data_IF_402988064896
#
_entry.id   IF_402988064896
#
_cell.length_a   1.000
_cell.length_b   1.000
_cell.length_c   1.000
_cell.angle_alpha   90.00
_cell.angle_beta   90.00
_cell.angle_gamma   90.00
#
_symmetry.space_group_name_H-M   'P 1'
#
loop_
_entity.id
_entity.type
_entity.pdbx_description
1 polymer ?
#
# COMPACT_ATOMS: atom_id res chain seq x y z
N UNK A 1 9.80 -9.95 9.26
CA UNK A 1 9.96 -8.26 9.29
C UNK A 1 10.35 -7.70 11.68
N UNK A 2 11.03 -7.60 11.55
CA UNK A 2 11.53 -6.94 13.17
C UNK A 2 10.36 -6.22 13.68
N UNK A 3 10.33 -5.30 12.83
CA UNK A 3 8.96 -3.91 13.48
C UNK A 3 7.38 -4.74 13.77
N UNK A 4 7.15 -5.89 12.38
CA UNK A 4 6.13 -6.52 13.15
C UNK A 4 6.01 -7.51 14.50
N UNK A 5 7.74 -8.06 14.54
CA UNK A 5 8.16 -8.94 15.89
C UNK A 5 7.70 -8.19 17.15
N UNK A 6 8.35 -6.75 17.03
CA UNK A 6 8.55 -5.96 18.01
C UNK A 6 7.22 -5.66 18.76
N UNK A 7 5.94 -5.14 17.65
CA UNK A 7 4.75 -4.95 18.15
C UNK A 7 4.18 -6.05 18.50
N UNK A 8 3.70 -7.15 17.94
CA UNK A 8 3.41 -8.55 18.14
C UNK A 8 3.85 -8.76 20.00
N UNK A 9 5.06 -8.71 20.30
CA UNK A 9 5.73 -9.09 21.68
C UNK A 9 5.63 -7.80 22.17
N UNK A 10 4.67 -6.87 22.29
CA UNK A 10 4.76 -5.36 23.56
C UNK A 10 6.02 -4.52 23.39
N UNK A 11 6.91 -5.07 22.71
CA UNK A 11 8.54 -3.96 22.60
C UNK A 11 8.07 -2.81 22.09
N UNK A 12 7.12 -2.90 21.33
CA UNK A 12 6.25 -1.53 20.97
C UNK A 12 4.84 -1.19 20.85
N UNK A 13 4.86 -0.08 20.91
CA UNK A 13 3.69 0.54 21.37
C UNK A 13 2.62 0.69 20.33
N UNK A 14 3.45 1.34 19.16
CA UNK A 14 2.93 1.62 17.81
C UNK A 14 3.47 0.58 16.53
N UNK A 15 2.48 0.75 16.04
CA UNK A 15 2.99 -0.12 14.54
C UNK A 15 2.30 0.28 13.47
N UNK A 16 3.06 1.13 12.44
CA UNK A 16 2.76 1.60 11.11
C UNK A 16 2.62 0.62 10.17
N UNK A 17 1.84 0.07 9.70
CA UNK A 17 2.01 -0.85 8.50
C UNK A 17 0.12 -0.80 7.98
N UNK A 18 0.11 -1.37 6.85
CA UNK A 18 -0.99 -1.56 5.78
C UNK A 18 -1.98 -2.92 6.73
N UNK A 19 -3.24 -2.86 6.20
CA UNK A 19 -4.36 -3.67 6.59
C UNK A 19 -3.92 -4.90 6.51
N UNK A 20 -3.23 -5.63 5.50
CA UNK A 20 -2.45 -6.84 5.34
C UNK A 20 -2.05 -7.40 6.32
N UNK A 21 -1.29 -6.22 7.45
CA UNK A 21 -1.00 -7.08 8.53
C UNK A 21 -1.65 -7.62 9.87
N UNK A 22 -2.67 -7.21 9.72
CA UNK A 22 -4.20 -7.91 10.57
C UNK A 22 -4.31 -9.56 10.66
N UNK A 23 -4.09 -10.00 9.60
CA UNK A 23 -4.17 -11.72 9.22
C UNK A 23 -3.07 -12.01 9.52
N UNK A 24 -1.98 -11.35 9.72
CA UNK A 24 -0.68 -12.02 10.53
C UNK A 24 -0.74 -12.17 12.34
N UNK A 25 -1.39 -10.75 12.87
CA UNK A 25 -1.66 -10.27 13.95
C UNK A 25 -2.85 -11.41 14.62
N UNK A 26 -3.85 -11.17 13.96
CA UNK A 26 -4.98 -12.32 14.05
C UNK A 26 -4.33 -14.18 14.22
N UNK A 27 -3.40 -14.51 13.17
CA UNK A 27 -2.69 -15.45 13.62
C UNK A 27 -1.53 -15.79 14.43
N UNK A 28 -1.10 -15.03 14.78
CA UNK A 28 0.57 -15.03 15.36
C UNK A 28 0.05 -14.15 16.93
N UNK A 29 -0.95 -13.57 17.10
CA UNK A 29 -0.54 -12.59 18.38
C UNK A 29 -2.44 -12.78 18.38
N UNK A 30 -3.23 -14.00 18.86
CA UNK A 30 -4.76 -13.51 18.52
C UNK A 30 -5.23 -13.06 19.64
N UNK A 31 -4.46 -12.78 21.10
CA UNK A 31 -5.24 -12.62 22.29
C UNK A 31 -4.77 -11.30 22.09
N UNK A 32 -3.89 -10.26 21.23
CA UNK A 32 -3.34 -9.00 21.50
C UNK A 32 -4.10 -7.97 21.55
N UNK A 33 -4.51 -6.88 22.54
CA UNK A 33 -5.33 -5.92 22.67
C UNK A 33 -4.00 -4.55 22.18
N UNK A 34 -5.52 -4.45 20.75
CA UNK A 34 -4.77 -3.43 20.48
C UNK A 34 -5.83 -3.00 19.20
N UNK A 35 -6.26 -1.56 18.80
CA UNK A 35 -6.29 -0.28 17.65
C UNK A 35 -6.18 0.01 17.08
N UNK A 36 -6.76 -0.16 15.85
CA UNK A 36 -6.33 0.39 14.63
C UNK A 36 -7.03 1.56 14.50
N UNK A 37 -5.89 3.03 14.05
CA UNK A 37 -6.62 3.90 13.59
C UNK A 37 -5.92 5.19 12.90
N UNK A 38 -6.25 5.83 11.68
CA UNK A 38 -5.77 6.70 10.64
C UNK A 38 -4.38 6.81 11.14
N UNK A 39 -3.47 7.53 10.51
CA UNK A 39 -2.39 8.48 10.12
C UNK A 39 -2.26 9.51 10.81
N UNK A 40 -1.85 10.22 11.75
CA UNK A 40 -2.03 11.55 12.33
C UNK A 40 -1.83 12.41 11.48
N UNK A 41 -2.97 13.62 11.40
CA UNK A 41 -3.31 14.58 10.60
C UNK A 41 -1.71 15.84 10.51
N UNK A 42 -1.11 16.42 9.78
CA UNK A 42 -0.13 17.80 9.81
C UNK A 42 -0.62 18.71 9.14
N UNK A 43 -1.01 19.86 9.93
CA UNK A 43 -1.19 21.21 9.46
C UNK A 43 -2.72 21.19 8.80
N UNK A 44 -3.91 20.71 8.98
CA UNK A 44 -4.90 20.41 8.24
C UNK A 44 -4.77 19.49 6.68
N UNK A 45 -3.77 18.75 6.89
CA UNK A 45 -3.39 18.09 5.32
C UNK A 45 -2.85 16.28 5.83
N UNK A 46 -4.51 15.73 6.05
CA UNK A 46 -4.32 14.05 6.14
C UNK A 46 -3.95 13.70 4.78
N UNK A 47 -2.89 12.11 5.08
CA UNK A 47 -1.91 11.89 3.55
C UNK A 47 -1.87 10.47 4.21
N UNK A 48 -2.15 9.44 3.39
CA UNK A 48 -1.76 7.80 3.63
C UNK A 48 -1.29 7.61 2.78
N UNK A 49 -0.58 5.99 2.75
CA UNK A 49 -0.78 5.63 1.22
C UNK A 49 -1.45 4.54 1.23
N UNK A 50 -1.66 4.53 -0.52
CA UNK A 50 -2.12 4.36 -1.25
C UNK A 50 -1.41 2.95 -2.17
N UNK A 51 -1.46 1.93 -1.50
CA UNK A 51 -0.85 0.24 -1.83
C UNK A 51 -2.05 -0.33 -2.49
N UNK A 52 -2.13 -0.42 -3.90
CA UNK A 52 -2.45 -1.59 -4.74
C UNK A 52 -1.85 -2.99 -5.34
N UNK A 53 -2.91 -3.93 -5.75
CA UNK A 53 -2.26 -4.50 -6.84
C UNK A 53 -2.97 -4.04 -8.34
N UNK A 54 -2.77 -4.49 -9.10
CA UNK A 54 -3.22 -4.45 -10.86
C UNK A 54 -3.46 -5.79 -11.11
N UNK A 55 -4.36 -5.79 -11.82
CA UNK A 55 -5.06 -7.15 -12.67
C UNK A 55 -4.48 -7.39 -14.34
N UNK A 56 -3.47 -7.93 -15.05
CA UNK A 56 -3.01 -7.52 -16.19
C UNK A 56 -3.13 -8.76 -17.08
N UNK A 57 -3.60 -8.70 -18.16
CA UNK A 57 -3.93 -9.73 -19.37
C UNK A 57 -2.53 -9.66 -19.93
N UNK A 58 -2.26 -10.72 -19.74
CA UNK A 58 -0.59 -11.20 -20.48
C UNK A 58 -0.78 -11.34 -22.05
N UNK A 59 0.45 -10.74 -22.80
CA UNK A 59 0.05 -10.97 -24.24
C UNK A 59 0.18 -12.31 -24.75
N UNK A 60 0.52 -13.30 -24.04
CA UNK A 60 -0.02 -14.85 -24.59
C UNK A 60 -1.23 -15.02 -24.49
N UNK A 61 -2.14 -14.42 -23.52
CA UNK A 61 -3.45 -14.42 -23.29
C UNK A 61 -4.50 -13.41 -24.47
N UNK A 62 -3.32 -12.73 -24.82
CA UNK A 62 -4.17 -11.44 -25.61
C UNK A 62 -3.84 -11.91 -27.09
N UNK A 63 -3.23 -12.53 -27.51
CA UNK A 63 -3.23 -13.37 -28.78
C UNK A 63 -3.87 -14.43 -29.70
N UNK A 64 -4.81 -14.55 -28.67
CA UNK A 64 -6.12 -15.76 -28.79
C UNK A 64 -7.57 -15.08 -28.21
N UNK A 65 -8.33 -14.90 -29.45
CA UNK A 65 -9.36 -13.65 -29.41
C UNK A 65 -10.35 -14.61 -28.37
N UNK A 66 -10.20 -15.69 -28.52
CA UNK A 66 -11.48 -16.74 -27.62
C UNK A 66 -10.73 -16.60 -25.68
N UNK A 67 -9.84 -16.74 -25.82
CA UNK A 67 -8.82 -16.29 -24.29
C UNK A 67 -8.85 -15.24 -23.87
N UNK A 68 -8.84 -13.78 -24.80
CA UNK A 68 -8.76 -12.74 -24.82
C UNK A 68 -10.39 -12.16 -23.58
N UNK A 69 -10.89 -12.62 -24.98
CA UNK A 69 -12.78 -12.36 -24.34
C UNK A 69 -12.97 -13.32 -23.04
N UNK A 70 -12.70 -14.49 -22.53
CA UNK A 70 -12.47 -15.27 -21.65
C UNK A 70 -11.76 -14.22 -20.52
N UNK A 71 -10.85 -14.10 -20.84
CA UNK A 71 -10.10 -13.17 -19.67
C UNK A 71 -10.59 -11.37 -19.13
N UNK A 72 -11.44 -11.12 -20.28
CA UNK A 72 -11.86 -10.28 -19.76
C UNK A 72 -13.25 -9.87 -19.11
N UNK A 73 -13.75 -11.32 -19.20
CA UNK A 73 -14.79 -11.45 -18.58
C UNK A 73 -14.75 -11.52 -17.23
N UNK A 74 -13.82 -12.22 -17.16
CA UNK A 74 -12.87 -13.09 -15.74
C UNK A 74 -12.85 -12.06 -14.77
N UNK A 75 -12.32 -11.04 -15.59
CA UNK A 75 -11.57 -10.00 -15.42
C UNK A 75 -12.93 -8.69 -14.57
N UNK A 76 -13.42 -8.53 -15.36
CA UNK A 76 -14.87 -7.84 -14.75
C UNK A 76 -15.36 -8.83 -13.40
N UNK A 77 -15.80 -9.63 -13.86
CA UNK A 77 -16.54 -10.14 -12.82
C UNK A 77 -15.30 -10.10 -11.36
N UNK A 78 -13.86 -10.06 -11.25
CA UNK A 78 -13.48 -10.31 -9.84
C UNK A 78 -13.06 -8.90 -9.83
N UNK A 79 -13.45 -8.19 -10.53
CA UNK A 79 -13.31 -6.29 -9.77
C UNK A 79 -14.74 -5.73 -10.19
N UNK A 80 -15.83 -6.46 -9.96
CA UNK A 80 -17.22 -6.46 -9.50
C UNK A 80 -17.20 -6.21 -8.04
N UNK A 81 -18.27 -5.22 -7.12
CA UNK A 81 -18.48 -4.73 -5.78
C UNK A 81 -18.69 -5.94 -5.43
N UNK A 82 -19.56 -6.92 -6.04
CA UNK A 82 -19.58 -8.33 -4.96
C UNK A 82 -18.22 -9.25 -5.32
N UNK A 83 -17.71 -9.30 -5.92
CA UNK A 83 -16.33 -9.62 -5.34
C UNK A 83 -15.13 -8.65 -4.58
N UNK A 84 -15.21 -7.97 -4.56
CA UNK A 84 -15.04 -7.02 -3.57
C UNK A 84 -15.52 -7.07 -1.80
N UNK A 85 -16.48 -6.97 -2.05
CA UNK A 85 -17.23 -7.35 -0.66
C UNK A 85 -16.85 -9.25 -0.31
N UNK A 86 -17.08 -10.33 -1.35
CA UNK A 86 -16.53 -11.12 -1.04
C UNK A 86 -15.20 -11.53 -0.40
N UNK A 87 -13.90 -10.75 -1.47
CA UNK A 87 -12.62 -10.41 -1.03
C UNK A 87 -12.28 -9.93 0.74
N UNK A 88 -13.09 -8.94 1.37
CA UNK A 88 -12.75 -8.53 2.35
C UNK A 88 -13.40 -9.30 3.30
N UNK A 89 -14.79 -10.41 2.67
CA UNK A 89 -15.03 -11.32 4.05
C UNK A 89 -13.83 -12.68 4.35
N UNK A 90 -13.64 -12.97 2.97
CA UNK A 90 -12.52 -14.14 3.06
C UNK A 90 -11.19 -13.25 2.96
N UNK A 91 -10.51 -12.55 2.71
CA UNK A 91 -9.43 -12.10 3.07
C UNK A 91 -8.63 -11.14 3.94
N UNK A 92 -10.21 -10.74 4.37
CA UNK A 92 -9.78 -8.99 5.59
C UNK A 92 -9.64 -8.23 4.98
N UNK A 93 -9.27 -7.76 3.81
CA UNK A 93 -8.50 -6.59 2.60
C UNK A 93 -9.40 -6.14 2.40
N UNK A 94 -8.66 -4.56 1.93
CA UNK A 94 -10.00 -3.59 1.48
C UNK A 94 -10.05 -3.64 -0.13
N UNK A 95 -11.20 -3.54 -0.69
CA UNK A 95 -12.22 -3.77 -1.88
C UNK A 95 -11.14 -2.32 -2.69
N UNK A 96 -11.60 -2.65 -4.21
CA UNK A 96 -10.55 -1.43 -4.94
C UNK A 96 -11.94 -0.69 -5.32
N UNK A 97 -12.87 -1.39 -5.45
CA UNK A 97 -14.43 -0.63 -5.86
C UNK A 97 -14.97 0.08 -5.02
N UNK A 98 -15.62 1.28 -5.35
CA UNK A 98 -16.19 2.50 -4.77
C UNK A 98 -17.50 1.77 -3.62
N UNK A 99 -18.12 0.95 -4.58
CA UNK A 99 -19.49 0.82 -3.69
C UNK A 99 -18.93 -0.37 -2.89
N UNK A 100 -18.39 -1.43 -2.76
CA UNK A 100 -17.41 -2.31 -1.67
C UNK A 100 -16.83 -1.05 -0.97
N UNK A 101 -15.82 -0.61 -1.13
CA UNK A 101 -15.59 0.38 0.12
C UNK A 101 -16.47 1.11 0.99
N UNK A 102 -17.16 1.45 0.46
CA UNK A 102 -18.12 2.18 0.93
C UNK A 102 -19.23 1.34 1.72
N UNK A 103 -19.16 0.47 1.46
CA UNK A 103 -20.35 -0.99 2.78
C UNK A 103 -20.31 -0.19 3.72
N UNK A 104 -20.64 0.10 4.69
CA UNK A 104 -21.35 0.57 5.90
C UNK A 104 -20.79 0.12 7.02
N UNK A 105 -20.92 -1.85 6.89
CA UNK A 105 -20.18 -2.64 7.65
C UNK A 105 -18.87 -2.75 7.44
N UNK A 106 -18.03 -2.56 6.50
CA UNK A 106 -16.98 -2.34 6.23
C UNK A 106 -16.65 -0.96 7.31
N UNK A 107 -16.60 0.22 7.11
CA UNK A 107 -16.73 1.53 7.26
C UNK A 107 -16.64 1.21 9.11
N UNK A 108 -17.68 0.71 9.18
CA UNK A 108 -17.99 0.74 11.08
C UNK A 108 -17.12 -0.43 11.63
N UNK A 109 -16.52 -1.21 11.01
CA UNK A 109 -15.26 -2.33 10.99
C UNK A 109 -14.22 -2.12 12.24
N UNK A 110 -14.29 -2.55 13.80
CA UNK A 110 -13.15 -1.63 14.25
C UNK A 110 -11.38 -1.98 13.77
N UNK A 111 -11.22 -2.80 12.84
CA UNK A 111 -9.97 -2.81 12.73
C UNK A 111 -9.63 -2.60 11.12
N UNK A 112 -10.42 -2.35 10.09
CA UNK A 112 -10.94 -2.45 8.81
C UNK A 112 -11.11 -0.86 8.79
N UNK A 113 -12.27 -0.50 9.30
CA UNK A 113 -12.71 1.19 9.09
C UNK A 113 -11.79 1.90 9.47
N UNK A 114 -10.99 1.78 10.11
CA UNK A 114 -9.34 3.18 9.90
C UNK A 114 -8.87 3.08 8.51
N UNK A 115 -8.53 1.95 7.96
CA UNK A 115 -8.20 1.66 6.88
C UNK A 115 -9.16 2.30 5.48
N UNK A 116 -10.51 1.86 5.49
CA UNK A 116 -11.50 2.30 4.54
C UNK A 116 -11.26 3.81 4.52
N UNK A 117 -11.43 3.92 6.06
CA UNK A 117 -11.73 5.48 5.85
C UNK A 117 -10.32 6.39 5.83
N UNK A 118 -9.39 5.94 5.06
CA UNK A 118 -8.11 6.26 4.71
C UNK A 118 -8.11 6.66 2.86
N UNK A 119 -9.17 6.04 2.36
CA UNK A 119 -8.78 5.81 1.31
C UNK A 119 -9.36 6.88 0.17
N UNK A 120 -10.11 8.06 0.94
CA UNK A 120 -10.64 9.08 -0.17
C UNK A 120 -9.21 10.14 -0.28
N UNK A 121 -8.13 10.13 1.01
CA UNK A 121 -7.04 11.01 0.87
C UNK A 121 -5.60 10.36 0.79
N UNK A 122 -5.92 8.75 0.19
CA UNK A 122 -4.89 8.05 -0.28
C UNK A 122 -4.23 8.68 -1.13
N UNK A 123 -2.54 8.41 -1.25
CA UNK A 123 -1.66 8.97 -2.55
C UNK A 123 -0.82 7.39 -3.02
N UNK A 124 -0.72 7.44 -4.20
CA UNK A 124 -0.18 6.38 -4.60
C UNK A 124 1.12 6.80 -5.28
N UNK A 125 2.49 6.47 -5.52
CA UNK A 125 3.17 6.71 -5.80
C UNK A 125 3.47 6.15 -6.95
N UNK A 126 3.73 7.41 -7.92
CA UNK A 126 4.55 6.91 -9.27
C UNK A 126 6.07 6.43 -9.20
N UNK A 127 5.88 5.26 -9.85
CA UNK A 127 7.51 5.22 -9.51
C UNK A 127 7.69 4.53 -11.77
N UNK A 128 9.08 5.39 -12.13
CA UNK A 128 9.97 4.72 -13.29
C UNK A 128 10.48 3.23 -12.80
N UNK A 129 11.42 3.36 -11.61
CA UNK A 129 12.10 1.80 -11.25
C UNK A 129 11.61 2.47 -9.60
N UNK A 130 10.96 1.08 -9.19
CA UNK A 130 9.93 1.52 -7.51
C UNK A 130 11.50 0.47 -6.57
N UNK A 131 12.53 -0.30 -7.22
CA UNK A 131 13.47 -0.33 -6.64
C UNK A 131 14.62 0.30 -6.04
N UNK A 132 14.73 1.56 -7.46
CA UNK A 132 16.15 2.32 -7.66
C UNK A 132 15.51 3.08 -6.20
N UNK A 133 14.38 3.56 -6.38
CA UNK A 133 13.67 5.03 -5.81
C UNK A 133 13.56 4.34 -4.34
N UNK A 134 13.24 3.34 -4.35
CA UNK A 134 13.19 2.79 -2.54
C UNK A 134 14.90 2.82 -1.84
N UNK A 135 15.52 2.16 -2.64
CA UNK A 135 17.05 2.13 -2.37
C UNK A 135 17.60 3.93 -2.01
N UNK A 136 17.30 4.45 -3.35
CA UNK A 136 17.79 6.16 -2.77
C UNK A 136 17.43 6.57 -1.82
N UNK A 137 16.14 6.26 -0.97
CA UNK A 137 15.57 7.02 0.12
C UNK A 137 16.13 6.04 1.66
N UNK A 138 16.45 4.67 1.41
CA UNK A 138 16.74 4.18 2.25
C UNK A 138 17.95 4.38 2.48
N UNK A 139 19.34 4.81 1.57
CA UNK A 139 20.39 5.37 1.68
C UNK A 139 20.50 6.65 2.29
N UNK A 140 19.79 7.81 2.22
CA UNK A 140 19.33 8.62 2.40
C UNK A 140 19.17 8.64 3.99
N UNK A 141 18.02 7.93 4.43
CA UNK A 141 18.05 7.34 5.94
C UNK A 141 19.60 7.07 6.84
N UNK A 142 19.89 6.40 6.41
CA UNK A 142 20.87 5.53 6.70
C UNK A 142 22.34 6.80 6.72
N UNK A 143 22.62 7.75 5.45
CA UNK A 143 22.98 8.46 5.95
C UNK A 143 23.02 9.77 7.05
N UNK A 144 21.66 9.23 7.77
CA UNK A 144 21.26 10.84 8.14
C UNK A 144 21.66 10.00 9.93
N UNK A 145 21.17 8.57 10.25
CA UNK A 145 21.18 7.95 11.16
C UNK A 145 22.45 7.19 11.91
N UNK A 146 23.22 6.79 10.71
CA UNK A 146 24.01 5.94 10.84
C UNK A 146 25.46 7.26 10.35
N UNK A 147 25.48 7.76 9.38
CA UNK A 147 26.59 8.37 9.29
C UNK A 147 26.62 9.89 9.79
N UNK A 148 25.43 10.61 10.09
CA UNK A 148 25.18 11.80 11.48
C UNK A 148 25.29 12.89 9.89
N UNK A 149 24.83 12.82 8.47
CA UNK A 149 24.54 13.59 7.90
C UNK A 149 23.67 14.68 7.63
N UNK A 150 23.51 15.83 7.61
CA UNK A 150 22.69 16.73 7.24
C UNK A 150 21.56 16.26 6.64
N UNK A 151 20.19 16.00 7.32
CA UNK A 151 18.79 15.61 6.42
C UNK A 151 18.62 16.34 5.26
N UNK A 152 18.80 17.35 5.04
CA UNK A 152 18.36 18.54 3.86
C UNK A 152 19.62 17.82 2.63
N UNK A 153 20.38 17.26 3.39
CA UNK A 153 21.96 17.31 2.32
C UNK A 153 21.36 15.56 1.74
N UNK A 154 20.99 14.69 2.57
CA UNK A 154 21.49 13.33 2.44
C UNK A 154 19.83 13.62 1.53
N UNK A 155 18.85 14.34 1.52
CA UNK A 155 17.46 14.06 0.86
C UNK A 155 17.45 14.95 -0.55
N UNK A 156 18.68 16.17 -0.63
CA UNK A 156 19.18 16.58 -1.84
C UNK A 156 19.52 15.29 -2.79
N UNK A 157 20.70 14.13 -2.33
CA UNK A 157 21.36 13.37 -2.75
C UNK A 157 20.26 12.41 -3.61
N UNK A 158 19.25 11.90 -3.10
CA UNK A 158 18.07 11.18 -2.94
C UNK A 158 17.54 11.71 -4.07
N UNK A 159 16.87 12.84 -4.05
CA UNK A 159 16.44 13.94 -5.15
C UNK A 159 17.10 13.61 -6.50
N UNK A 160 18.21 14.39 -6.41
CA UNK A 160 18.93 14.04 -7.58
C UNK A 160 19.31 12.63 -8.39
N UNK A 161 19.35 11.52 -7.63
CA UNK A 161 19.39 10.07 -7.72
C UNK A 161 18.08 9.54 -8.50
N UNK A 162 17.09 10.01 -8.08
CA UNK A 162 15.75 9.98 -8.88
C UNK A 162 15.52 10.99 -9.88
N UNK A 163 15.69 12.20 -9.52
CA UNK A 163 15.21 13.20 -10.89
C UNK A 163 15.99 12.76 -12.14
N UNK A 164 17.10 12.11 -11.77
CA UNK A 164 17.97 11.53 -13.39
C UNK A 164 17.40 10.52 -13.76
N UNK A 165 16.49 9.48 -12.89
CA UNK A 165 15.97 8.32 -13.84
C UNK A 165 14.90 8.90 -14.03
N UNK A 166 14.01 9.85 -13.43
CA UNK A 166 12.97 10.51 -14.14
C UNK A 166 13.18 11.23 -15.85
N UNK A 167 14.35 12.21 -15.81
CA UNK A 167 14.54 12.65 -17.04
C UNK A 167 15.10 11.75 -17.98
N UNK A 168 15.93 10.47 -17.55
CA UNK A 168 16.35 9.71 -18.68
C UNK A 168 14.89 8.89 -19.35
N UNK A 169 13.55 8.69 -18.28
CA UNK A 169 12.45 8.02 -18.64
C UNK A 169 12.16 9.01 -19.29
N UNK A 170 11.46 9.81 -19.59
CA UNK A 170 11.01 10.81 -20.12
C UNK A 170 11.55 11.23 -21.72
N UNK A 171 13.24 11.82 -21.17
CA UNK A 171 13.67 11.82 -22.62
C UNK A 171 13.45 11.23 -23.99
N UNK A 172 13.03 9.97 -23.73
CA UNK A 172 12.58 9.04 -25.09
C UNK A 172 11.36 8.61 -25.47
N UNK A 173 10.44 9.89 -24.78
CA UNK A 173 8.91 9.73 -25.37
C UNK A 173 8.48 10.81 -25.75
#
# INVERSE_FOLDING_TARGET
DGATQAFLNGQACFHIDGSFRLGSIASNAPDLNFGVVELPEHNGVKSTFGSYWTHGITTKAAADPARLDASIKFLQFITSPEAGALWVQIVGELPAQLEAANNPDLVADEKLGAFAAGLPYAHATFFVNEADNRQALIDAYDMVLLGGEDPKVALDIAVETVQEMLDEFWAGR
#
